data_IF_388442384210
#
_entry.id   IF_388442384210
#
_cell.length_a   1.000
_cell.length_b   1.000
_cell.length_c   1.000
_cell.angle_alpha   90.00
_cell.angle_beta   90.00
_cell.angle_gamma   90.00
#
_symmetry.space_group_name_H-M   'P 1'
#
loop_
_entity.id
_entity.type
_entity.pdbx_description
1 polymer ?
#
# COMPACT_ATOMS: atom_id res chain seq x y z
N UNK A 1 -15.03 -7.72 7.58
CA UNK A 1 -15.21 -8.96 7.45
C UNK A 1 -16.68 -9.14 8.30
N UNK A 2 -17.15 -10.54 7.96
CA UNK A 2 -18.52 -11.43 9.02
C UNK A 2 -17.93 -12.37 9.76
N UNK A 3 -18.18 -12.68 10.49
CA UNK A 3 -18.22 -14.05 11.39
C UNK A 3 -19.35 -14.42 11.93
N UNK A 4 -19.52 -16.05 11.72
CA UNK A 4 -20.46 -16.83 12.31
C UNK A 4 -20.23 -17.66 13.21
N UNK A 5 -20.96 -17.35 14.40
CA UNK A 5 -21.50 -18.43 16.14
C UNK A 5 -21.52 -19.77 14.89
N UNK A 6 -20.76 -20.87 15.21
CA UNK A 6 -21.18 -21.99 15.10
C UNK A 6 -21.79 -22.78 15.93
N UNK A 7 -21.72 -22.86 17.36
CA UNK A 7 -22.70 -22.92 18.50
C UNK A 7 -24.12 -22.61 18.04
N UNK A 8 -23.82 -21.38 18.21
CA UNK A 8 -25.41 -20.54 17.89
C UNK A 8 -25.95 -20.16 16.89
N UNK A 9 -25.45 -20.30 15.68
CA UNK A 9 -25.67 -20.25 14.42
C UNK A 9 -25.79 -19.00 13.65
N UNK A 10 -25.69 -17.98 15.00
CA UNK A 10 -25.81 -16.19 14.62
C UNK A 10 -24.31 -15.62 14.53
N UNK A 11 -24.60 -14.65 13.66
CA UNK A 11 -23.78 -13.57 13.03
C UNK A 11 -23.26 -12.91 14.53
N UNK A 12 -21.59 -12.96 14.81
CA UNK A 12 -20.82 -12.39 15.57
C UNK A 12 -20.63 -10.87 15.11
N UNK A 13 -21.14 -10.16 16.31
CA UNK A 13 -20.94 -8.57 16.57
C UNK A 13 -19.58 -7.76 16.35
N UNK A 14 -19.39 -6.40 15.76
CA UNK A 14 -18.02 -6.11 16.27
C UNK A 14 -18.13 -5.88 18.21
N UNK A 15 -17.22 -5.84 19.06
CA UNK A 15 -17.08 -5.72 19.99
C UNK A 15 -16.64 -4.81 20.25
N UNK A 16 -15.40 -4.61 19.83
CA UNK A 16 -13.99 -3.41 20.26
C UNK A 16 -13.06 -3.49 18.81
N UNK A 17 -12.47 -2.48 19.05
CA UNK A 17 -11.13 -2.03 18.26
C UNK A 17 -10.40 -1.36 18.84
N UNK A 18 -9.17 -1.71 19.19
CA UNK A 18 -7.85 -1.67 20.36
C UNK A 18 -6.60 -1.49 19.37
N UNK A 19 -6.05 -0.41 19.61
CA UNK A 19 -4.70 0.17 19.04
C UNK A 19 -4.78 1.18 17.91
N UNK A 20 -3.54 1.42 17.30
CA UNK A 20 -2.70 0.60 16.74
C UNK A 20 -1.65 0.75 17.81
N UNK A 21 -0.69 -0.59 18.52
CA UNK A 21 -0.03 -0.79 19.26
C UNK A 21 0.96 -1.06 17.97
N UNK A 22 2.56 -0.44 18.45
CA UNK A 22 3.82 -1.31 17.37
C UNK A 22 3.27 -0.93 16.29
N UNK A 23 1.88 -0.20 15.46
CA UNK A 23 1.38 -0.01 14.52
C UNK A 23 0.60 -1.06 13.86
N UNK A 24 0.27 -2.54 14.68
CA UNK A 24 -0.52 -3.16 14.25
C UNK A 24 -2.53 -3.24 14.95
N UNK A 25 -3.25 -3.12 14.25
CA UNK A 25 -4.95 -2.90 14.82
C UNK A 25 -5.63 -4.17 15.53
N UNK A 26 -5.98 -4.05 16.65
CA UNK A 26 -6.85 -5.44 16.79
C UNK A 26 -8.47 -5.13 16.33
N UNK A 27 -9.11 -6.20 16.11
CA UNK A 27 -10.73 -5.95 15.61
C UNK A 27 -11.39 -7.06 16.83
N UNK A 28 -12.22 -6.91 17.77
CA UNK A 28 -12.61 -8.18 18.56
C UNK A 28 -14.40 -8.29 17.44
N UNK A 29 -14.42 -9.29 18.03
CA UNK A 29 -15.65 -9.83 17.60
C UNK A 29 -16.37 -10.75 18.65
N UNK A 30 -17.75 -10.43 18.69
CA UNK A 30 -18.15 -11.51 19.68
C UNK A 30 -19.56 -11.94 19.39
N UNK A 31 -20.11 -13.44 19.74
CA UNK A 31 -21.41 -13.74 19.39
C UNK A 31 -22.21 -13.32 20.60
N UNK A 32 -23.08 -12.72 20.35
CA UNK A 32 -24.18 -11.97 21.48
C UNK A 32 -25.09 -12.86 21.71
N UNK A 33 -24.99 -14.51 21.95
CA UNK A 33 -25.69 -15.02 22.45
C UNK A 33 -24.67 -16.14 23.68
N UNK A 34 -23.39 -16.96 22.93
CA UNK A 34 -22.53 -17.44 24.32
C UNK A 34 -21.54 -16.91 24.50
N UNK A 35 -21.61 -15.45 23.62
CA UNK A 35 -20.26 -14.51 24.21
C UNK A 35 -18.34 -14.99 23.86
N UNK A 36 -18.46 -16.09 22.95
CA UNK A 36 -17.55 -16.60 22.64
C UNK A 36 -17.05 -15.14 21.42
N UNK A 37 -15.37 -14.97 21.72
CA UNK A 37 -14.97 -13.97 20.85
C UNK A 37 -13.50 -14.68 19.90
N UNK A 38 -13.44 -13.79 19.28
CA UNK A 38 -12.60 -14.09 17.95
C UNK A 38 -11.71 -12.29 18.13
N UNK A 39 -10.52 -12.75 17.77
CA UNK A 39 -9.79 -11.21 17.43
C UNK A 39 -8.78 -11.46 16.19
N UNK A 40 -9.09 -10.51 15.41
CA UNK A 40 -8.27 -10.02 14.32
C UNK A 40 -7.07 -9.05 14.12
N UNK A 41 -5.72 -9.65 14.21
CA UNK A 41 -4.41 -8.60 14.53
C UNK A 41 -4.12 -8.54 13.11
N UNK A 42 -4.30 -7.09 13.02
CA UNK A 42 -3.69 -6.66 11.58
C UNK A 42 -1.90 -6.49 11.40
N UNK A 43 -1.04 -6.72 10.31
CA UNK A 43 -0.28 -6.52 10.10
C UNK A 43 0.41 -4.45 10.51
N UNK A 44 1.45 -4.09 10.70
CA UNK A 44 1.78 -2.57 10.98
C UNK A 44 1.48 -2.06 9.59
N UNK A 45 1.81 -2.90 8.39
CA UNK A 45 1.42 -2.11 6.85
C UNK A 45 0.63 -1.99 6.44
N UNK A 46 -0.65 -3.19 7.17
CA UNK A 46 -2.00 -3.23 6.76
C UNK A 46 -2.71 -2.02 7.20
N UNK A 47 -2.55 -1.79 8.41
CA UNK A 47 -2.63 -0.98 9.32
C UNK A 47 -2.89 0.74 8.72
N UNK A 48 -1.40 0.84 8.24
CA UNK A 48 -0.98 2.39 7.48
C UNK A 48 -1.33 2.35 6.63
N UNK A 49 -1.94 1.08 5.69
CA UNK A 49 -2.97 1.16 4.74
C UNK A 49 -4.22 1.77 4.45
N UNK A 50 -4.93 1.02 5.05
CA UNK A 50 -5.65 1.57 5.55
C UNK A 50 -6.42 2.88 6.30
N UNK A 51 -5.38 3.08 7.08
CA UNK A 51 -5.37 4.28 7.77
C UNK A 51 -5.35 5.66 6.57
N UNK A 52 -4.19 5.49 5.80
CA UNK A 52 -4.15 6.47 4.49
C UNK A 52 -5.13 6.72 3.66
N UNK A 53 -5.82 5.69 3.52
CA UNK A 53 -7.41 5.51 2.89
C UNK A 53 -8.52 6.03 3.38
N UNK A 54 -8.37 6.51 4.38
CA UNK A 54 -9.77 7.12 5.64
C UNK A 54 -11.04 6.03 5.73
N UNK A 55 -10.44 4.31 5.63
CA UNK A 55 -11.21 3.87 5.93
C UNK A 55 -11.87 3.61 7.12
N UNK A 56 -12.78 3.98 7.93
CA UNK A 56 -13.35 3.30 8.92
C UNK A 56 -13.13 2.20 9.56
N UNK A 57 -12.47 1.55 10.45
CA UNK A 57 -13.25 0.17 10.87
C UNK A 57 -13.67 0.22 11.67
N UNK A 58 -15.12 0.32 12.16
CA UNK A 58 -15.97 -0.38 13.14
C UNK A 58 -16.91 0.94 13.54
N UNK A 59 -16.36 2.34 12.97
CA UNK A 59 -17.38 3.00 13.49
C UNK A 59 -18.77 3.22 12.77
N UNK A 60 -19.51 3.91 13.78
CA UNK A 60 -21.03 3.93 13.02
C UNK A 60 -21.02 4.58 11.53
N UNK A 61 -22.14 3.64 11.08
CA UNK A 61 -22.18 3.94 9.63
C UNK A 61 -23.48 5.46 9.44
N UNK A 62 -22.85 6.70 10.05
CA UNK A 62 -22.96 7.95 9.93
C UNK A 62 -22.25 8.51 8.68
N UNK A 63 -23.10 9.31 8.11
CA UNK A 63 -22.16 10.55 7.13
C UNK A 63 -21.07 10.48 7.89
N UNK A 64 -20.26 10.90 6.90
CA UNK A 64 -19.13 11.49 6.77
C UNK A 64 -19.08 13.24 7.27
N UNK A 65 -18.85 13.44 8.17
CA UNK A 65 -18.75 14.71 8.91
C UNK A 65 -18.00 16.11 8.20
N UNK A 66 -18.03 17.02 7.83
CA UNK A 66 -17.15 18.35 6.70
C UNK A 66 -15.89 18.04 7.92
N UNK A 67 -14.94 17.45 7.60
CA UNK A 67 -13.56 18.50 8.13
C UNK A 67 -12.99 17.07 9.05
N UNK A 68 -13.76 15.94 9.46
CA UNK A 68 -13.68 14.79 10.56
C UNK A 68 -12.49 14.42 10.32
N UNK A 69 -11.90 14.27 9.67
CA UNK A 69 -10.27 13.51 9.41
C UNK A 69 -9.33 14.64 10.29
N UNK A 70 -9.90 16.20 9.74
CA UNK A 70 -8.95 17.67 10.55
C UNK A 70 -9.22 17.67 11.36
N UNK A 71 -10.49 17.19 12.06
CA UNK A 71 -10.71 17.20 13.98
C UNK A 71 -10.07 15.90 14.59
N UNK A 72 -10.33 14.77 14.13
CA UNK A 72 -9.64 13.74 14.77
C UNK A 72 -8.18 13.70 14.74
N UNK A 73 -7.44 14.53 13.66
CA UNK A 73 -5.67 14.74 13.64
C UNK A 73 -5.53 15.95 15.38
N UNK A 74 -6.60 16.77 15.29
CA UNK A 74 -6.21 17.38 16.42
C UNK A 74 -6.68 16.91 17.90
N UNK A 75 -7.67 16.30 17.57
CA UNK A 75 -8.07 15.24 19.11
C UNK A 75 -6.98 14.36 19.74
N UNK A 76 -6.22 14.21 19.38
CA UNK A 76 -4.79 13.36 19.80
C UNK A 76 -3.93 14.11 19.65
N UNK A 77 -3.50 15.21 20.76
CA UNK A 77 -2.16 15.63 20.83
C UNK A 77 -0.89 14.94 21.46
N UNK A 78 -0.04 15.19 20.32
CA UNK A 78 1.21 15.04 20.86
C UNK A 78 2.02 15.96 21.62
N UNK A 79 2.44 15.28 23.00
CA UNK A 79 2.82 16.14 23.91
C UNK A 79 4.10 16.63 23.74
N UNK A 80 4.68 16.24 22.96
CA UNK A 80 5.98 16.68 22.38
C UNK A 80 6.32 17.64 21.14
N UNK A 81 5.63 17.81 20.65
CA UNK A 81 5.12 18.41 19.33
C UNK A 81 5.97 19.56 18.95
N UNK A 82 6.16 20.06 19.93
CA UNK A 82 7.23 21.58 19.87
C UNK A 82 8.52 21.47 20.86
N UNK A 83 8.94 20.38 21.30
CA UNK A 83 10.57 20.23 21.21
C UNK A 83 11.36 19.56 20.48
N UNK A 84 11.90 20.63 19.58
CA UNK A 84 12.91 20.03 18.99
C UNK A 84 13.37 21.81 18.33
N UNK A 85 14.23 22.27 18.47
CA UNK A 85 14.89 23.48 17.44
C UNK A 85 14.21 23.96 15.90
N UNK A 86 14.38 24.83 16.10
CA UNK A 86 13.99 25.03 14.84
C UNK A 86 15.39 25.79 14.13
N UNK A 87 15.00 24.57 13.02
CA UNK A 87 15.76 24.94 11.52
C UNK A 87 14.61 23.87 11.10
N UNK A 88 14.06 24.65 10.01
CA UNK A 88 13.10 24.61 9.25
C UNK A 88 13.57 23.56 8.10
N UNK A 89 12.66 22.54 7.95
CA UNK A 89 13.33 21.81 6.19
C UNK A 89 13.27 22.87 5.34
N UNK A 90 13.39 24.11 4.75
CA UNK A 90 13.44 24.52 3.24
C UNK A 90 13.70 23.19 2.37
N UNK A 91 12.95 22.97 1.65
CA UNK A 91 12.51 21.85 0.13
C UNK A 91 14.19 21.86 0.29
N UNK A 92 14.77 20.76 0.23
CA UNK A 92 16.00 20.70 0.06
C UNK A 92 16.27 20.37 -1.81
N UNK A 93 15.06 20.20 -2.42
CA UNK A 93 15.15 19.91 -3.84
C UNK A 93 14.44 21.22 -4.66
N UNK A 94 15.01 22.85 -4.23
CA UNK A 94 14.59 23.63 -5.02
C UNK A 94 15.92 24.52 -5.46
N UNK A 95 17.21 23.32 -5.21
CA UNK A 95 18.55 24.35 -5.69
C UNK A 95 19.01 23.42 -6.69
N UNK A 96 18.44 22.41 -7.65
CA UNK A 96 19.02 21.94 -8.60
C UNK A 96 17.94 21.43 -9.38
N UNK A 97 17.39 21.85 -10.48
CA UNK A 97 17.98 21.13 -11.88
C UNK A 97 17.73 22.20 -12.44
N UNK A 98 18.30 23.45 -13.08
CA UNK A 98 18.46 24.38 -14.73
C UNK A 98 19.02 23.59 -15.62
N UNK A 99 18.73 23.58 -16.42
CA UNK A 99 19.89 22.70 -17.54
C UNK A 99 21.01 22.53 -17.90
N UNK A 100 20.64 20.80 -18.03
CA UNK A 100 21.78 19.98 -18.52
C UNK A 100 21.60 18.52 -18.65
N UNK A 101 21.55 18.15 -19.74
CA UNK A 101 20.79 17.05 -20.69
C UNK A 101 21.53 15.69 -20.09
N UNK A 102 20.57 15.05 -19.57
CA UNK A 102 20.56 13.38 -19.91
C UNK A 102 19.15 13.11 -20.75
N UNK A 103 19.94 12.49 -21.84
CA UNK A 103 18.76 12.35 -22.76
C UNK A 103 18.26 11.17 -21.65
N UNK A 104 17.15 10.26 -22.04
CA UNK A 104 16.80 9.01 -21.09
C UNK A 104 18.08 8.03 -21.51
N UNK A 105 18.71 7.04 -21.11
CA UNK A 105 19.60 6.18 -21.82
C UNK A 105 18.29 5.30 -22.56
N UNK A 106 18.27 5.24 -23.73
CA UNK A 106 17.57 4.70 -25.01
C UNK A 106 16.77 3.39 -24.04
N UNK A 107 15.95 3.85 -23.64
CA UNK A 107 15.27 2.36 -22.69
C UNK A 107 15.07 1.11 -23.57
N UNK A 108 15.80 -0.01 -23.14
CA UNK A 108 15.86 -1.05 -23.78
C UNK A 108 15.19 -1.30 -24.44
N UNK A 109 15.93 -1.66 -26.05
CA UNK A 109 14.04 -1.65 -27.19
C UNK A 109 13.85 -2.39 -26.88
N UNK A 110 12.08 -2.17 -26.83
CA UNK A 110 11.46 -3.82 -27.26
C UNK A 110 10.95 -4.21 -28.38
N UNK A 111 11.43 -5.83 -28.73
CA UNK A 111 11.00 -6.43 -30.09
C UNK A 111 9.53 -6.52 -29.71
N UNK A 112 8.66 -6.87 -31.15
CA UNK A 112 7.64 -6.89 -31.36
C UNK A 112 6.90 -7.95 -30.61
N UNK A 113 7.66 -8.80 -30.66
CA UNK A 113 7.82 -10.49 -30.31
C UNK A 113 7.73 -10.07 -28.36
N UNK A 114 8.05 -9.40 -27.80
CA UNK A 114 8.28 -8.98 -26.23
C UNK A 114 7.29 -8.18 -25.98
N UNK A 115 6.79 -7.02 -27.26
CA UNK A 115 5.73 -6.37 -26.38
C UNK A 115 4.48 -6.98 -26.61
N UNK A 116 4.08 -8.10 -27.44
CA UNK A 116 3.22 -8.67 -27.89
C UNK A 116 2.98 -9.79 -26.28
N UNK A 117 3.79 -10.49 -25.87
CA UNK A 117 3.56 -11.28 -24.63
C UNK A 117 3.23 -9.97 -23.42
N UNK A 118 3.55 -8.76 -23.42
CA UNK A 118 3.11 -8.27 -22.52
C UNK A 118 1.60 -7.40 -22.49
N UNK A 119 1.27 -7.56 -23.72
CA UNK A 119 -0.05 -7.21 -24.25
C UNK A 119 -0.94 -7.97 -23.62
N UNK A 120 -0.61 -9.40 -23.23
CA UNK A 120 -0.92 -10.65 -23.18
C UNK A 120 -1.34 -10.37 -21.57
N UNK A 121 -0.72 -9.60 -20.90
CA UNK A 121 -0.63 -9.44 -19.37
C UNK A 121 -1.98 -8.55 -19.06
N UNK A 122 -2.91 -8.45 -17.92
CA UNK A 122 -4.07 -7.98 -17.47
C UNK A 122 -3.74 -6.19 -17.52
N UNK A 123 -4.64 -5.43 -18.09
CA UNK A 123 -4.09 -4.19 -18.17
C UNK A 123 -3.61 -3.58 -16.89
N UNK A 124 -4.11 -3.81 -15.90
CA UNK A 124 -3.82 -2.86 -14.80
C UNK A 124 -2.00 -3.66 -13.73
N UNK A 125 -1.96 -4.99 -14.67
CA UNK A 125 -0.83 -5.37 -13.90
C UNK A 125 0.98 -4.79 -15.17
N UNK A 126 0.24 -4.18 -16.33
CA UNK A 126 0.89 -4.11 -17.47
C UNK A 126 1.78 -2.67 -17.22
N UNK A 127 2.00 -1.85 -16.73
CA UNK A 127 2.68 -1.31 -16.50
C UNK A 127 3.37 -1.45 -15.17
N UNK A 128 3.19 -2.30 -14.39
CA UNK A 128 4.11 -2.92 -13.38
C UNK A 128 5.24 -3.72 -14.19
N UNK A 129 4.76 -4.23 -14.80
CA UNK A 129 5.45 -5.93 -15.30
C UNK A 129 6.27 -4.99 -16.42
N UNK A 130 6.17 -3.61 -17.16
CA UNK A 130 7.20 -3.38 -18.07
C UNK A 130 7.75 -2.55 -17.72
N UNK A 131 7.27 -1.78 -16.79
CA UNK A 131 8.97 -1.35 -14.96
C UNK A 131 9.76 -2.41 -14.59
N UNK A 132 9.48 -3.57 -14.35
CA UNK A 132 9.83 -4.43 -14.13
C UNK A 132 11.03 -4.99 -14.80
N UNK A 133 10.22 -5.70 -16.13
CA UNK A 133 11.30 -5.84 -17.13
C UNK A 133 12.49 -4.84 -17.77
N UNK A 134 12.00 -3.99 -18.35
CA UNK A 134 12.74 -2.09 -18.49
C UNK A 134 14.01 -2.52 -17.29
N UNK A 135 13.38 -2.34 -15.94
CA UNK A 135 14.54 -2.43 -14.83
C UNK A 135 15.52 -3.83 -14.76
N UNK A 136 15.27 -4.91 -14.76
CA UNK A 136 15.96 -6.28 -15.40
C UNK A 136 16.76 -5.91 -16.34
N UNK A 137 16.49 -5.60 -17.64
CA UNK A 137 17.02 -5.21 -18.69
C UNK A 137 18.40 -4.11 -18.52
N UNK A 138 17.86 -3.14 -17.43
CA UNK A 138 18.98 -1.98 -17.07
C UNK A 138 20.30 -2.66 -16.22
N UNK A 139 19.27 -3.44 -15.40
CA UNK A 139 20.43 -3.84 -14.42
C UNK A 139 21.28 -5.38 -14.93
N UNK A 140 21.19 -5.75 -16.13
CA UNK A 140 21.94 -6.68 -16.86
C UNK A 140 22.57 -6.25 -17.87
N UNK A 141 22.22 -4.99 -18.25
CA UNK A 141 22.77 -4.28 -19.37
C UNK A 141 22.65 -4.83 -20.68
N UNK A 142 21.56 -4.78 -20.92
CA UNK A 142 20.82 -5.80 -22.18
C UNK A 142 20.03 -4.19 -22.75
N UNK A 143 20.84 -4.20 -24.22
CA UNK A 143 19.84 -3.18 -24.91
C UNK A 143 18.71 -3.10 -25.68
N UNK A 144 18.24 -4.57 -25.53
CA UNK A 144 17.00 -4.81 -26.42
C UNK A 144 16.37 -5.89 -25.53
N UNK A 145 15.49 -5.62 -25.23
CA UNK A 145 13.96 -6.63 -24.62
C UNK A 145 13.49 -7.86 -25.91
N UNK A 146 14.30 -9.03 -25.41
CA UNK A 146 13.98 -10.03 -27.05
C UNK A 146 12.85 -11.32 -26.10
N UNK A 147 12.80 -12.17 -26.58
CA UNK A 147 11.98 -13.49 -25.86
C UNK A 147 12.96 -14.25 -24.90
N UNK A 148 14.33 -14.15 -25.06
CA UNK A 148 15.58 -14.12 -23.87
C UNK A 148 15.35 -13.72 -22.62
N UNK A 149 14.84 -12.31 -23.07
CA UNK A 149 15.31 -11.30 -21.56
C UNK A 149 14.43 -11.80 -21.02
N UNK A 150 12.94 -11.90 -21.76
CA UNK A 150 11.69 -12.09 -20.90
C UNK A 150 11.43 -13.26 -20.63
N UNK A 151 12.14 -14.60 -21.08
CA UNK A 151 12.15 -15.44 -19.87
C UNK A 151 12.94 -15.68 -19.12
N UNK A 152 14.51 -14.71 -18.83
CA UNK A 152 14.85 -14.52 -17.87
C UNK A 152 15.00 -14.34 -16.79
N UNK A 153 14.07 -12.57 -17.09
CA UNK A 153 13.00 -11.92 -16.46
C UNK A 153 11.97 -12.81 -16.01
N UNK A 154 11.19 -13.77 -16.38
CA UNK A 154 10.18 -14.04 -16.03
C UNK A 154 10.77 -15.23 -14.30
N UNK A 155 11.71 -15.83 -14.88
CA UNK A 155 12.68 -16.84 -13.92
C UNK A 155 13.04 -15.93 -12.25
N UNK A 156 13.27 -14.68 -13.00
CA UNK A 156 14.11 -13.95 -11.66
C UNK A 156 13.00 -13.37 -10.88
N UNK A 157 11.23 -13.27 -11.66
CA UNK A 157 10.52 -13.09 -11.13
C UNK A 157 9.45 -14.16 -10.06
N UNK A 158 9.82 -15.32 -10.39
CA UNK A 158 9.34 -16.42 -9.77
C UNK A 158 7.77 -16.82 -9.93
N UNK A 159 7.80 -17.02 -11.64
CA UNK A 159 6.54 -16.94 -12.08
C UNK A 159 6.85 -18.02 -12.91
#
# INVERSE_FOLDING_TARGET
>A
MKFLCLDCDEPMKLHETAGPDEGSLTVTFRCPECGFRVAMLTNPFETQMVKSLGVRVGGPAGPAQPFEQLRSALASPRPDAFAGEAEGPGCPFAATVGEGAVAPPAGAAWTPEAEARVERIPSFIRPMARRAIERFAAEHGYATIDETVMDEARGAFGM
#
